data_IF_440278950320
#
_entry.id   IF_440278950320
#
_cell.length_a   1.000
_cell.length_b   1.000
_cell.length_c   1.000
_cell.angle_alpha   90.00
_cell.angle_beta   90.00
_cell.angle_gamma   90.00
#
_symmetry.space_group_name_H-M   'P 1'
#
loop_
_entity.id
_entity.type
_entity.pdbx_description
1 polymer ?
#
# COMPACT_ATOMS: atom_id res chain seq x y z
N UNK A 1 5.48 12.36 8.30
CA UNK A 1 5.29 11.96 8.97
C UNK A 1 4.85 13.28 10.39
N UNK A 2 6.19 13.58 10.80
CA UNK A 2 6.48 14.69 11.71
C UNK A 2 5.29 15.85 11.67
N UNK A 3 4.91 16.49 10.87
CA UNK A 3 4.37 17.42 10.47
C UNK A 3 2.47 17.22 10.99
N UNK A 4 2.02 16.06 10.80
CA UNK A 4 1.15 15.42 11.33
C UNK A 4 0.90 15.16 12.33
N UNK A 5 1.50 14.49 13.17
CA UNK A 5 2.34 15.02 14.73
C UNK A 5 2.22 16.20 15.43
N UNK A 6 2.80 17.22 14.67
CA UNK A 6 2.88 18.36 15.25
C UNK A 6 1.39 18.80 15.49
N UNK A 7 0.27 18.40 14.15
CA UNK A 7 -0.51 18.80 13.45
C UNK A 7 -1.96 18.63 14.89
N UNK A 8 -1.50 17.43 15.03
CA UNK A 8 -1.92 16.67 16.13
C UNK A 8 -1.95 16.88 17.38
N UNK A 9 -0.71 17.96 18.11
CA UNK A 9 -0.56 18.24 19.05
C UNK A 9 -1.15 19.91 19.17
N UNK A 10 -2.88 19.84 19.41
CA UNK A 10 -3.17 20.82 19.93
C UNK A 10 -3.04 21.75 20.95
N UNK A 11 -2.32 23.02 20.98
CA UNK A 11 -2.63 23.78 22.60
C UNK A 11 -3.27 23.65 22.79
N UNK A 12 -3.52 23.58 24.27
CA UNK A 12 -4.42 23.91 25.57
C UNK A 12 -4.99 24.85 25.38
N UNK A 13 -5.07 26.38 24.73
CA UNK A 13 -5.54 26.79 24.25
C UNK A 13 -6.53 27.38 23.58
N UNK A 14 -6.27 26.08 22.67
CA UNK A 14 -7.27 25.93 21.61
C UNK A 14 -8.10 24.30 21.36
N UNK A 15 -9.15 24.00 22.56
CA UNK A 15 -9.36 22.99 22.80
C UNK A 15 -10.88 22.28 22.40
N UNK A 16 -11.11 23.43 21.59
CA UNK A 16 -12.72 23.29 21.54
C UNK A 16 -12.85 22.94 19.56
N UNK A 17 -11.84 22.41 19.12
CA UNK A 17 -11.19 22.21 17.93
C UNK A 17 -10.62 20.65 18.09
N UNK A 18 -10.17 20.50 19.08
CA UNK A 18 -8.82 19.31 19.29
C UNK A 18 -9.22 17.72 18.58
N UNK A 19 -10.24 18.17 19.07
CA UNK A 19 -10.78 16.40 19.12
C UNK A 19 -11.49 16.67 17.02
N UNK A 20 -11.40 17.44 16.58
CA UNK A 20 -11.58 17.57 14.97
C UNK A 20 -10.60 17.27 13.98
N UNK A 21 -9.40 18.32 14.73
CA UNK A 21 -8.08 18.26 14.54
C UNK A 21 -7.73 16.87 14.44
N UNK A 22 -7.73 15.89 15.63
CA UNK A 22 -7.40 14.96 15.55
C UNK A 22 -7.45 13.69 14.84
N UNK A 23 -9.04 13.94 14.50
CA UNK A 23 -10.04 13.05 13.90
C UNK A 23 -8.93 13.08 12.52
N UNK A 24 -9.00 14.45 11.69
CA UNK A 24 -8.65 14.45 10.50
C UNK A 24 -7.59 14.13 10.77
N UNK A 25 -6.14 13.97 11.09
CA UNK A 25 -5.24 13.30 11.24
C UNK A 25 -5.10 12.05 11.29
N UNK A 26 -6.32 11.19 11.90
CA UNK A 26 -6.29 10.07 11.79
C UNK A 26 -6.92 9.48 10.37
N UNK A 27 -7.57 10.37 9.99
CA UNK A 27 -8.43 10.15 8.53
C UNK A 27 -7.09 10.18 7.20
N UNK A 28 -6.21 11.07 7.69
CA UNK A 28 -5.06 11.54 6.44
C UNK A 28 -4.35 10.54 6.97
N UNK A 29 -3.95 9.99 8.05
CA UNK A 29 -3.18 8.96 8.60
C UNK A 29 -3.51 7.62 7.50
N UNK A 30 -4.47 7.29 8.00
CA UNK A 30 -5.35 5.98 7.34
C UNK A 30 -5.29 6.02 5.47
N UNK A 31 -6.07 7.04 4.82
CA UNK A 31 -5.97 7.49 3.36
C UNK A 31 -4.15 7.04 3.16
N UNK A 32 -3.10 7.71 3.76
CA UNK A 32 -1.78 7.91 3.21
C UNK A 32 -1.34 6.32 3.39
N UNK A 33 -1.43 5.63 4.59
CA UNK A 33 -1.10 4.10 4.31
C UNK A 33 -1.58 3.11 3.24
N UNK A 34 -3.08 3.05 3.41
CA UNK A 34 -4.04 2.44 2.67
C UNK A 34 -3.73 2.84 0.53
N UNK A 35 -2.49 3.96 0.64
CA UNK A 35 -2.69 4.38 -0.69
C UNK A 35 -1.25 4.21 -1.12
N UNK A 36 -0.45 4.22 -0.40
CA UNK A 36 1.17 4.92 -0.60
C UNK A 36 2.31 3.80 0.70
N UNK A 37 1.93 2.69 1.00
CA UNK A 37 2.19 2.00 2.06
C UNK A 37 3.86 1.53 1.45
N UNK A 38 4.31 0.98 0.22
CA UNK A 38 5.06 0.93 -0.61
C UNK A 38 6.49 2.28 -0.18
N UNK A 39 5.57 3.07 -0.31
CA UNK A 39 7.19 4.61 0.49
C UNK A 39 7.39 4.94 1.37
N UNK A 40 6.78 3.67 2.28
CA UNK A 40 7.17 3.52 4.07
C UNK A 40 7.95 2.67 4.29
N UNK A 41 9.11 3.34 4.56
CA UNK A 41 10.20 2.53 5.43
C UNK A 41 9.88 2.15 6.71
N UNK A 42 11.09 0.98 7.41
CA UNK A 42 10.35 0.28 8.81
C UNK A 42 10.80 1.46 9.65
N UNK A 43 11.61 2.21 9.53
CA UNK A 43 11.02 3.46 10.89
C UNK A 43 10.06 4.37 11.08
N UNK A 44 9.79 4.27 9.71
CA UNK A 44 7.89 5.29 9.84
C UNK A 44 7.47 4.15 10.22
N UNK A 45 6.81 2.91 9.65
CA UNK A 45 6.62 2.00 10.43
C UNK A 45 6.09 2.06 11.61
N UNK A 46 7.37 1.49 12.23
CA UNK A 46 8.03 1.97 13.82
C UNK A 46 7.20 3.01 14.58
N UNK A 47 7.56 4.26 14.13
CA UNK A 47 7.26 5.51 14.31
C UNK A 47 5.95 6.05 14.27
N UNK A 48 4.58 4.92 13.80
CA UNK A 48 3.70 5.24 13.41
C UNK A 48 2.86 3.83 14.40
N UNK A 49 3.56 2.90 14.56
CA UNK A 49 2.40 1.74 15.81
C UNK A 49 3.13 2.16 16.92
N UNK A 50 4.36 3.34 17.18
CA UNK A 50 4.34 3.69 18.49
C UNK A 50 2.95 5.11 18.72
N UNK A 51 2.93 6.18 18.05
CA UNK A 51 2.00 6.58 17.55
C UNK A 51 0.77 6.34 17.86
N UNK A 52 -0.04 5.07 17.09
CA UNK A 52 -0.77 4.57 17.27
C UNK A 52 -1.15 3.65 18.72
N UNK A 53 -0.49 2.85 19.13
CA UNK A 53 -0.39 2.14 19.95
C UNK A 53 -0.24 3.18 22.17
N UNK A 54 0.86 4.32 21.78
CA UNK A 54 1.01 4.55 22.96
C UNK A 54 -0.10 5.74 22.75
N UNK A 55 0.49 6.62 22.06
CA UNK A 55 -0.29 8.46 22.47
C UNK A 55 -1.23 9.16 21.79
N UNK A 56 -2.39 8.00 21.04
CA UNK A 56 -3.54 8.10 20.58
C UNK A 56 -4.43 7.63 21.30
N UNK A 57 -3.89 6.72 22.28
CA UNK A 57 -4.74 5.68 23.39
C UNK A 57 -4.77 6.51 24.73
N UNK A 58 -3.48 7.21 24.68
CA UNK A 58 -3.13 7.23 26.38
C UNK A 58 -4.19 8.87 25.95
N UNK A 59 -4.09 9.95 24.83
CA UNK A 59 -4.75 10.89 24.87
C UNK A 59 -6.71 10.92 24.42
N UNK A 60 -7.12 9.18 24.95
CA UNK A 60 -8.39 8.83 24.76
C UNK A 60 -8.95 9.06 23.73
N UNK A 61 -8.27 8.37 22.24
CA UNK A 61 -8.80 7.60 21.01
C UNK A 61 -8.83 6.68 20.74
N UNK A 62 -8.77 5.56 21.90
CA UNK A 62 -8.38 3.99 21.68
C UNK A 62 -9.17 3.42 20.63
N UNK A 63 -10.58 3.63 20.62
CA UNK A 63 -11.58 3.03 19.39
C UNK A 63 -10.68 3.50 17.97
N UNK A 64 -10.24 5.08 18.14
CA UNK A 64 -9.76 4.89 16.48
C UNK A 64 -8.29 4.72 16.20
N UNK A 65 -7.80 4.79 17.60
CA UNK A 65 -6.04 4.08 17.70
C UNK A 65 -6.17 2.84 17.15
N UNK A 66 -7.11 1.66 17.51
CA UNK A 66 -7.44 0.36 17.12
C UNK A 66 -8.00 0.15 15.75
N UNK A 67 -8.72 0.97 15.16
CA UNK A 67 -9.35 1.04 13.69
C UNK A 67 -7.78 1.01 13.23
N UNK A 68 -7.09 2.42 13.41
CA UNK A 68 -5.94 2.71 12.39
C UNK A 68 -5.03 1.58 12.76
N UNK A 69 -4.84 0.99 13.41
CA UNK A 69 -4.10 -0.56 13.62
C UNK A 69 -3.97 -1.37 12.77
N UNK A 70 -5.12 -1.62 13.19
CA UNK A 70 -6.39 -2.98 11.75
C UNK A 70 -5.37 -2.31 10.88
N UNK A 71 -6.37 -0.99 10.11
CA UNK A 71 -5.83 -0.86 8.86
C UNK A 71 -4.51 -0.90 8.27
N UNK A 72 -3.84 -0.73 9.46
CA UNK A 72 -2.41 -0.79 8.91
C UNK A 72 -1.61 -1.94 8.60
N UNK A 73 -1.99 -3.06 9.70
CA UNK A 73 -2.04 -4.68 9.52
C UNK A 73 -2.23 -4.84 8.49
N UNK A 74 -3.77 -5.11 8.19
CA UNK A 74 -4.37 -5.50 6.77
C UNK A 74 -3.93 -4.78 5.67
N UNK A 75 -2.54 -3.39 5.74
CA UNK A 75 -2.52 -2.84 4.68
C UNK A 75 -0.87 -3.54 3.90
N UNK A 76 -0.40 -3.98 5.75
CA UNK A 76 0.92 -4.51 5.73
C UNK A 76 1.02 -5.38 5.06
N UNK A 77 -0.03 -6.78 5.73
CA UNK A 77 -0.39 -8.23 4.54
C UNK A 77 -0.53 -7.96 3.36
N UNK A 78 -1.37 -6.75 3.05
CA UNK A 78 -1.80 -6.97 1.95
C UNK A 78 -0.76 -6.85 0.57
N UNK A 79 0.31 -6.05 1.17
CA UNK A 79 1.44 -5.66 0.18
C UNK A 79 2.51 -6.56 0.33
N UNK A 80 2.11 -7.67 1.54
CA UNK A 80 3.35 -8.82 1.43
C UNK A 80 2.45 -9.60 0.96
N UNK A 81 1.34 -9.90 0.83
CA UNK A 81 0.80 -11.01 -0.58
C UNK A 81 1.29 -10.81 -1.80
N UNK A 82 1.70 -11.72 -2.53
CA UNK A 82 1.52 -11.48 -3.86
C UNK A 82 0.22 -11.71 -4.50
N UNK A 83 -0.18 -11.06 -5.10
CA UNK A 83 -1.50 -11.18 -5.72
C UNK A 83 -2.15 -12.55 -6.13
N UNK A 84 -2.85 -13.18 -5.70
CA UNK A 84 -3.58 -14.51 -5.81
C UNK A 84 -4.31 -14.05 -7.33
N UNK A 85 -3.37 -14.06 -8.02
CA UNK A 85 -4.21 -14.13 -9.72
C UNK A 85 -4.42 -15.98 -9.53
N UNK A 86 -6.19 -15.73 -9.33
CA UNK A 86 -6.39 -16.92 -9.59
C UNK A 86 -6.13 -17.32 -11.49
N UNK A 87 -5.00 -17.72 -11.02
CA UNK A 87 -4.42 -18.28 -12.57
C UNK A 87 -5.12 -19.24 -13.22
N UNK A 88 -5.82 -18.76 -14.16
CA UNK A 88 -6.26 -20.13 -15.20
C UNK A 88 -5.92 -21.32 -14.87
N UNK A 89 -6.09 -22.73 -14.88
CA UNK A 89 -5.19 -23.91 -14.81
C UNK A 89 -4.67 -24.08 -16.14
N UNK A 90 -3.86 -23.30 -16.78
CA UNK A 90 -3.56 -23.43 -17.43
C UNK A 90 -2.65 -24.88 -17.30
N UNK A 91 -3.02 -26.32 -17.96
CA UNK A 91 -2.51 -27.42 -18.27
C UNK A 91 -0.75 -27.13 -18.34
N UNK A 92 0.13 -26.80 -17.89
CA UNK A 92 1.45 -26.83 -18.80
C UNK A 92 1.28 -28.22 -19.26
N UNK A 93 2.45 -28.29 -20.77
CA UNK A 93 2.89 -28.95 -21.67
C UNK A 93 4.09 -29.33 -21.11
N UNK A 94 4.04 -30.48 -20.21
CA UNK A 94 5.31 -30.79 -19.41
C UNK A 94 6.65 -31.14 -19.89
N UNK A 95 6.60 -30.87 -21.33
CA UNK A 95 8.20 -30.94 -21.87
C UNK A 95 8.84 -29.64 -21.81
N UNK A 96 10.39 -29.86 -21.00
CA UNK A 96 11.04 -27.94 -21.16
C UNK A 96 11.12 -28.10 -22.66
N UNK A 97 10.50 -26.88 -23.32
CA UNK A 97 11.14 -26.60 -24.52
C UNK A 97 12.07 -25.08 -24.37
N UNK A 98 13.12 -25.11 -24.54
CA UNK A 98 13.99 -23.66 -24.96
C UNK A 98 13.23 -22.62 -25.29
N UNK A 99 13.84 -21.60 -24.73
CA UNK A 99 12.78 -20.44 -24.73
C UNK A 99 12.85 -19.93 -26.41
N UNK A 100 13.77 -20.16 -27.11
CA UNK A 100 13.81 -20.17 -28.57
C UNK A 100 12.87 -20.81 -29.00
N UNK A 101 12.75 -22.51 -28.83
CA UNK A 101 11.97 -23.08 -29.21
C UNK A 101 10.45 -22.64 -29.07
N UNK A 102 10.06 -22.45 -27.90
CA UNK A 102 9.21 -21.90 -27.63
C UNK A 102 8.45 -20.44 -28.51
N UNK A 103 9.32 -19.07 -28.79
CA UNK A 103 9.49 -18.61 -29.30
C UNK A 103 8.95 -18.64 -31.03
N UNK A 104 9.71 -19.77 -31.39
CA UNK A 104 9.92 -20.38 -33.17
C UNK A 104 8.33 -21.21 -33.27
N UNK A 105 7.58 -21.68 -32.24
CA UNK A 105 6.92 -22.33 -32.16
C UNK A 105 5.28 -21.65 -31.95
N UNK A 106 5.41 -20.59 -30.82
CA UNK A 106 4.41 -19.58 -31.09
C UNK A 106 3.93 -18.97 -31.78
N UNK A 107 2.52 -19.12 -32.10
CA UNK A 107 2.12 -18.13 -33.09
C UNK A 107 2.22 -16.51 -32.41
N UNK A 108 2.45 -15.93 -33.61
CA UNK A 108 2.08 -14.39 -33.86
C UNK A 108 1.16 -13.44 -33.02
N UNK A 109 0.02 -14.44 -32.96
CA UNK A 109 -1.24 -13.73 -32.08
C UNK A 109 -0.85 -13.98 -30.65
N UNK A 110 -0.30 -15.57 -29.90
CA UNK A 110 -0.01 -15.52 -28.93
C UNK A 110 1.33 -14.52 -28.16
N UNK A 111 1.98 -14.40 -29.18
CA UNK A 111 3.40 -13.39 -28.75
C UNK A 111 2.75 -12.32 -28.42
N UNK A 112 1.93 -11.84 -29.16
CA UNK A 112 1.42 -10.33 -29.05
C UNK A 112 0.32 -10.29 -27.69
N UNK A 113 -0.04 -11.33 -27.69
CA UNK A 113 -1.46 -11.31 -26.34
C UNK A 113 -0.24 -11.26 -24.53
N UNK A 114 0.60 -12.19 -24.62
CA UNK A 114 1.36 -12.50 -23.88
C UNK A 114 2.23 -11.19 -23.38
N UNK A 115 2.94 -10.26 -24.42
CA UNK A 115 3.99 -9.31 -24.21
C UNK A 115 2.25 -8.01 -24.16
N UNK A 116 1.17 -7.95 -24.48
CA UNK A 116 0.32 -7.08 -23.87
C UNK A 116 -0.21 -7.51 -22.68
N UNK A 117 -0.09 -8.39 -22.17
CA UNK A 117 -0.57 -9.07 -20.73
C UNK A 117 0.69 -8.53 -19.94
N UNK A 118 1.62 -8.38 -20.32
CA UNK A 118 2.92 -7.94 -19.29
C UNK A 118 2.95 -6.50 -20.05
N UNK A 119 3.05 -5.79 -20.40
CA UNK A 119 2.77 -4.35 -20.50
C UNK A 119 1.93 -3.62 -19.37
N UNK A 120 0.66 -4.67 -19.81
CA UNK A 120 -0.67 -4.11 -19.02
C UNK A 120 -0.01 -4.31 -17.28
N UNK A 121 0.93 -5.52 -17.31
CA UNK A 121 1.23 -5.25 -15.99
C UNK A 121 2.30 -3.97 -15.24
N UNK A 122 3.12 -4.11 -16.53
CA UNK A 122 4.12 -2.87 -16.22
C UNK A 122 2.79 -1.73 -16.08
N UNK A 123 2.38 -1.37 -17.01
CA UNK A 123 1.72 0.17 -17.10
C UNK A 123 0.88 -0.08 -15.64
N UNK A 124 0.34 -1.01 -15.37
CA UNK A 124 -0.39 -0.95 -14.10
C UNK A 124 -0.04 -0.91 -12.87
N UNK A 125 1.31 -1.32 -12.81
CA UNK A 125 2.61 -1.02 -11.79
C UNK A 125 3.51 0.45 -11.38
N UNK A 126 2.85 1.02 -12.90
CA UNK A 126 3.00 2.69 -12.06
C UNK A 126 2.51 3.40 -11.15
N UNK A 127 3.35 3.62 -10.28
CA UNK A 127 2.62 4.18 -8.78
C UNK A 127 2.33 6.25 -9.35
N UNK A 128 1.36 6.91 -9.33
CA UNK A 128 1.56 8.36 -9.24
C UNK A 128 2.99 9.21 -8.58
N UNK A 129 3.21 8.43 -7.88
CA UNK A 129 4.44 9.29 -7.16
C UNK A 129 5.59 9.18 -8.46
N UNK A 130 6.10 8.11 -8.94
CA UNK A 130 6.98 8.09 -9.85
C UNK A 130 6.79 9.36 -10.95
N UNK A 131 5.56 9.92 -10.88
CA UNK A 131 5.48 10.46 -11.76
C UNK A 131 5.28 12.30 -11.49
N UNK A 132 5.46 12.54 -10.14
CA UNK A 132 5.33 13.32 -9.28
C UNK A 132 6.58 14.10 -9.06
N UNK A 133 6.69 15.65 -9.94
CA UNK A 133 8.22 16.10 -10.14
C UNK A 133 9.41 15.57 -11.20
N UNK A 134 8.67 15.75 -12.83
CA UNK A 134 9.37 16.35 -13.56
C UNK A 134 9.62 17.36 -13.86
#
# INVERSE_FOLDING_TARGET
FSKLLERYNVPKKRITDAKQVQLRVSIILKYWFETQIRDFDDILIKELYDFINNKMTMDGHADVSTMLKNALDQTIETDNKKPDVELLKITPNLTPVSPTDLFLQSTPRDIAEQLTLISSTIYRGISVTELLSQ
#
